data_IF_434111740459
#
_entry.id   IF_434111740459
#
_cell.length_a   1.000
_cell.length_b   1.000
_cell.length_c   1.000
_cell.angle_alpha   90.00
_cell.angle_beta   90.00
_cell.angle_gamma   90.00
#
_symmetry.space_group_name_H-M   'P 1'
#
loop_
_entity.id
_entity.type
_entity.pdbx_description
1 polymer ?
#
# COMPACT_ATOMS: atom_id res chain seq x y z
N UNK A 1 32.94 -10.13 -30.26
CA UNK A 1 31.88 -9.52 -29.56
C UNK A 1 31.70 -8.46 -29.56
N UNK A 2 30.32 -7.58 -29.98
CA UNK A 2 30.36 -6.05 -30.13
C UNK A 2 30.17 -5.66 -28.69
N UNK A 3 30.71 -4.41 -28.21
CA UNK A 3 30.44 -4.35 -27.14
C UNK A 3 29.15 -3.58 -27.48
N UNK A 4 28.44 -3.15 -25.81
CA UNK A 4 27.22 -2.97 -25.73
C UNK A 4 26.19 -3.81 -25.62
N UNK A 5 26.01 -5.13 -25.28
CA UNK A 5 25.01 -5.73 -24.81
C UNK A 5 25.50 -6.18 -23.44
N UNK A 6 24.83 -5.82 -22.88
CA UNK A 6 25.36 -6.21 -21.01
C UNK A 6 23.85 -6.76 -21.07
N UNK A 7 23.70 -8.34 -20.59
CA UNK A 7 22.60 -8.90 -20.05
C UNK A 7 22.83 -8.89 -18.26
N UNK A 8 21.95 -7.94 -17.83
CA UNK A 8 21.93 -8.14 -15.98
C UNK A 8 21.62 -9.20 -15.38
N UNK A 9 22.51 -9.63 -15.32
CA UNK A 9 23.12 -11.42 -14.92
C UNK A 9 22.38 -11.87 -13.85
N UNK A 10 21.06 -11.25 -13.43
CA UNK A 10 20.57 -12.01 -12.32
C UNK A 10 18.82 -11.16 -12.90
N UNK A 11 18.08 -11.79 -13.12
CA UNK A 11 16.82 -11.80 -13.12
C UNK A 11 16.12 -11.65 -11.40
N UNK A 12 15.17 -10.79 -11.47
CA UNK A 12 15.02 -10.83 -9.57
C UNK A 12 14.36 -12.25 -9.36
N UNK A 13 15.07 -12.30 -8.50
CA UNK A 13 14.53 -14.09 -7.77
C UNK A 13 12.97 -13.66 -7.22
N UNK A 14 12.08 -14.52 -8.29
CA UNK A 14 10.62 -14.58 -7.43
C UNK A 14 10.89 -15.17 -5.76
N UNK A 15 10.45 -14.36 -5.25
CA UNK A 15 10.42 -15.29 -4.12
C UNK A 15 9.01 -15.26 -3.39
N UNK A 16 8.74 -16.99 -3.57
CA UNK A 16 7.80 -17.33 -3.14
C UNK A 16 6.96 -16.45 -2.08
N UNK A 17 5.78 -15.79 -1.84
CA UNK A 17 4.80 -14.85 -0.46
C UNK A 17 4.88 -16.07 0.29
N UNK A 18 4.67 -17.12 0.09
CA UNK A 18 4.29 -18.56 1.09
C UNK A 18 5.48 -19.00 1.42
N UNK A 19 5.28 -18.94 3.04
CA UNK A 19 5.97 -19.78 3.84
C UNK A 19 5.35 -21.00 4.39
N UNK A 20 6.57 -22.08 3.80
CA UNK A 20 6.18 -23.22 3.39
C UNK A 20 6.20 -23.90 4.70
N UNK A 21 7.24 -23.82 5.58
CA UNK A 21 7.18 -24.23 7.36
C UNK A 21 6.28 -23.72 8.09
N UNK A 22 5.50 -22.49 7.64
CA UNK A 22 4.28 -22.22 8.82
C UNK A 22 2.90 -21.97 8.00
N UNK A 23 3.08 -22.24 6.63
CA UNK A 23 1.89 -22.16 6.10
C UNK A 23 0.94 -21.25 6.34
N UNK A 24 1.98 -19.81 6.61
CA UNK A 24 1.60 -18.23 6.39
C UNK A 24 2.08 -17.67 5.14
N UNK A 25 1.57 -16.49 4.74
CA UNK A 25 2.01 -15.43 3.86
C UNK A 25 3.88 -14.92 4.65
N UNK A 26 4.64 -14.80 3.78
CA UNK A 26 6.03 -14.51 4.44
C UNK A 26 5.98 -13.37 4.46
N UNK A 27 4.92 -12.36 3.87
CA UNK A 27 4.82 -10.65 4.52
C UNK A 27 2.84 -11.38 5.01
N UNK A 28 3.30 -10.88 6.50
CA UNK A 28 2.09 -10.85 6.68
C UNK A 28 1.22 -9.49 7.00
N UNK A 29 -0.30 -10.00 7.43
CA UNK A 29 -1.07 -8.88 7.19
C UNK A 29 -0.63 -7.17 7.16
N UNK A 30 -1.80 -6.46 6.93
CA UNK A 30 -1.56 -4.86 7.13
C UNK A 30 -2.34 -4.53 8.14
N UNK A 31 -2.47 -3.61 8.86
CA UNK A 31 -2.79 -3.28 9.80
C UNK A 31 -3.93 -2.21 9.88
N UNK A 32 -4.92 -2.34 9.51
CA UNK A 32 -5.82 -1.06 8.98
C UNK A 32 -5.97 0.03 10.00
N UNK A 33 -5.89 1.12 9.05
CA UNK A 33 -5.64 2.68 10.35
C UNK A 33 -7.11 2.78 10.04
N UNK A 34 -7.34 3.23 11.78
CA UNK A 34 -9.17 3.70 12.03
C UNK A 34 -9.07 4.70 12.47
N UNK A 35 -8.29 5.07 12.66
CA UNK A 35 -7.99 6.46 13.01
C UNK A 35 -8.94 7.99 12.49
N UNK A 36 -8.96 7.87 11.27
CA UNK A 36 -10.09 8.20 10.69
C UNK A 36 -11.18 7.87 10.20
N UNK A 37 -11.32 7.00 10.55
CA UNK A 37 -12.94 6.49 10.32
C UNK A 37 -13.99 6.57 11.57
N UNK A 38 -14.80 7.65 11.15
CA UNK A 38 -15.71 8.28 12.20
C UNK A 38 -16.75 7.47 12.31
N UNK A 39 -16.97 7.01 13.52
CA UNK A 39 -18.68 6.30 13.64
C UNK A 39 -18.64 4.69 12.95
N UNK A 40 -17.84 4.24 12.12
CA UNK A 40 -18.01 3.47 11.21
C UNK A 40 -17.67 2.47 11.71
N UNK A 41 -18.60 0.96 12.32
CA UNK A 41 -18.63 0.04 12.62
C UNK A 41 -18.07 -1.02 12.02
N UNK A 42 -18.06 -0.65 10.74
CA UNK A 42 -17.08 -1.48 9.42
C UNK A 42 -16.83 -0.79 8.28
N UNK A 43 -15.75 -1.38 7.59
CA UNK A 43 -15.20 -1.11 6.43
C UNK A 43 -16.04 -1.79 5.26
N UNK A 44 -17.01 -1.69 4.26
CA UNK A 44 -17.26 -2.23 3.11
C UNK A 44 -16.34 -3.15 2.97
N UNK A 45 -16.81 -4.29 2.16
CA UNK A 45 -16.13 -5.80 1.48
C UNK A 45 -14.98 -5.02 0.34
N UNK A 46 -15.26 -4.18 -0.17
CA UNK A 46 -14.66 -3.80 -1.46
C UNK A 46 -14.64 -2.38 -1.35
N UNK A 47 -14.49 -2.03 -0.11
CA UNK A 47 -13.66 -0.36 0.45
C UNK A 47 -12.63 -0.45 -0.15
N UNK A 48 -12.15 0.38 -1.25
CA UNK A 48 -10.63 0.91 -1.69
C UNK A 48 -10.10 1.49 -0.65
N UNK A 49 -8.87 0.91 -0.48
CA UNK A 49 -7.63 0.77 0.52
C UNK A 49 -6.36 1.56 -0.50
N UNK A 50 -5.62 2.14 0.82
CA UNK A 50 -4.09 2.33 0.37
C UNK A 50 -3.04 1.71 1.30
N UNK A 51 -1.98 1.19 0.81
CA UNK A 51 -1.61 0.39 1.34
C UNK A 51 -0.12 1.31 1.26
N UNK A 52 0.91 1.17 2.56
CA UNK A 52 2.46 1.80 2.78
C UNK A 52 2.73 0.21 3.44
N UNK A 53 3.40 -0.09 2.74
CA UNK A 53 4.86 -1.64 2.99
C UNK A 53 5.68 -0.69 4.12
N UNK A 54 6.17 0.87 4.26
CA UNK A 54 7.22 0.53 5.22
C UNK A 54 6.78 0.67 6.24
N UNK A 55 5.23 1.00 6.83
CA UNK A 55 4.55 0.93 7.70
C UNK A 55 3.72 0.03 8.54
N UNK A 56 3.73 -0.77 6.85
CA UNK A 56 2.72 -2.07 7.44
C UNK A 56 1.19 -1.60 7.36
N UNK A 57 0.78 -0.69 6.89
CA UNK A 57 -0.70 0.00 7.83
C UNK A 57 -1.67 0.17 5.74
N UNK A 58 -2.56 0.01 6.81
CA UNK A 58 -3.97 0.17 5.50
C UNK A 58 -4.81 1.55 5.75
N UNK A 59 -4.74 2.06 4.60
CA UNK A 59 -5.92 3.01 5.48
C UNK A 59 -7.07 3.68 3.98
N UNK A 60 -8.17 3.72 4.78
CA UNK A 60 -9.38 3.79 3.80
C UNK A 60 -9.17 4.54 2.70
N UNK A 61 -9.73 4.34 2.22
CA UNK A 61 -9.95 5.49 0.50
C UNK A 61 -10.69 6.32 0.69
N UNK A 62 -10.84 7.53 1.17
CA UNK A 62 -12.11 8.03 1.52
C UNK A 62 -12.81 9.20 0.28
N UNK A 63 -13.72 8.76 -0.82
CA UNK A 63 -14.16 9.82 -1.57
C UNK A 63 -14.73 10.86 -1.00
N UNK A 64 -13.59 12.35 -1.01
CA UNK A 64 -13.56 13.25 -0.58
C UNK A 64 -13.96 14.83 -1.50
N UNK A 65 -14.61 15.64 -1.43
CA UNK A 65 -14.93 16.53 -2.44
C UNK A 65 -13.76 17.52 -1.74
N UNK A 66 -12.77 17.70 -2.26
CA UNK A 66 -12.02 19.12 -1.73
C UNK A 66 -12.14 20.16 -2.12
N UNK A 67 -12.77 21.13 -1.23
CA UNK A 67 -13.79 22.24 -1.50
C UNK A 67 -12.45 24.01 -1.98
N UNK A 68 -10.97 23.54 -1.60
CA UNK A 68 -10.06 24.63 -1.57
C UNK A 68 -8.80 23.70 -2.88
N UNK A 69 -7.76 24.96 -2.98
CA UNK A 69 -6.96 24.69 -3.71
C UNK A 69 -5.92 23.95 -2.73
N UNK A 70 -5.49 22.74 -3.01
CA UNK A 70 -4.34 21.97 -2.44
C UNK A 70 -2.92 22.68 -3.13
N UNK A 71 -2.21 23.33 -2.48
CA UNK A 71 -1.09 23.97 -2.82
C UNK A 71 0.27 22.83 -2.49
N UNK A 72 1.36 22.99 -3.58
CA UNK A 72 2.05 21.66 -3.27
C UNK A 72 2.62 21.48 -2.15
N UNK A 73 2.51 20.51 -1.28
CA UNK A 73 3.32 20.23 -0.20
C UNK A 73 2.69 20.20 1.04
N UNK A 74 1.32 20.69 0.55
CA UNK A 74 0.43 20.31 2.26
C UNK A 74 -0.09 19.07 2.44
N UNK A 75 0.03 19.28 4.04
CA UNK A 75 -0.11 17.99 4.72
C UNK A 75 -1.68 17.85 5.28
N UNK A 76 -2.13 19.09 4.94
CA UNK A 76 -3.89 18.73 5.90
C UNK A 76 -4.35 19.73 4.58
N UNK A 77 -5.54 19.00 3.98
CA UNK A 77 -6.36 19.75 3.43
C UNK A 77 -8.07 19.81 4.12
N UNK A 78 -8.77 21.07 3.73
CA UNK A 78 -9.99 20.88 4.01
C UNK A 78 -10.94 20.05 3.33
N UNK A 79 -11.71 19.04 3.38
CA UNK A 79 -12.20 18.20 3.14
C UNK A 79 -13.95 19.04 3.43
#
# INVERSE_FOLDING_TARGET
MAAGITYFDTEPVERELYAVDSGYRSQGGFNLDTDGLSGQSHVPVLCPLFIDFKTRKAYVVNNLKVVEKADTGATSIKV
#
